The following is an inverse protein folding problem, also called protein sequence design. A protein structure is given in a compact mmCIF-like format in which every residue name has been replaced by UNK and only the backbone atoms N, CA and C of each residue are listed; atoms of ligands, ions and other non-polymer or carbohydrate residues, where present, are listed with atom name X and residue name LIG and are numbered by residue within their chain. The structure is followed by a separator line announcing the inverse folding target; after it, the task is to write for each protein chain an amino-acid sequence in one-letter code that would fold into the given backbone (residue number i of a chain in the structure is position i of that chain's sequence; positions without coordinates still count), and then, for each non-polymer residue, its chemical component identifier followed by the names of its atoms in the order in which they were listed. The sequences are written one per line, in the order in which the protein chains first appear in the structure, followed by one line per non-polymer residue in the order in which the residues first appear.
data_IF_832330237063
#
_entry.id   IF_832330237063
#
_cell.length_a   1.000
_cell.length_b   1.000
_cell.length_c   1.000
_cell.angle_alpha   90.00
_cell.angle_beta   90.00
_cell.angle_gamma   90.00
#
_symmetry.space_group_name_H-M   'P 1'
#
loop_
_entity.id
_entity.type
_entity.pdbx_description
1 polymer ?
#
# COMPACT_ATOMS: atom_id res chain seq x y z
N UNK A 1 26.80 5.43 -6.69
CA UNK A 1 27.28 4.37 -6.40
C UNK A 1 27.12 3.65 -7.93
N UNK A 2 28.37 3.70 -8.47
CA UNK A 2 28.96 3.66 -10.17
C UNK A 2 28.65 1.44 -10.22
N UNK A 3 28.15 1.03 -11.27
CA UNK A 3 27.43 0.08 -11.28
C UNK A 3 28.32 -0.40 -12.65
N UNK A 4 28.28 0.06 -13.05
CA UNK A 4 29.30 0.04 -14.62
C UNK A 4 30.55 -1.21 -14.66
N UNK A 5 30.31 -1.84 -15.47
CA UNK A 5 31.36 -3.61 -15.50
C UNK A 5 31.42 -4.20 -13.93
N UNK A 6 30.14 -4.16 -13.19
CA UNK A 6 29.77 -4.75 -12.08
C UNK A 6 28.96 -6.09 -12.03
N UNK A 7 29.31 -7.14 -11.75
CA UNK A 7 28.37 -8.45 -12.19
C UNK A 7 27.60 -8.13 -10.76
N UNK A 8 26.04 -7.98 -11.48
CA UNK A 8 25.10 -7.69 -10.24
C UNK A 8 24.27 -9.28 -10.51
N UNK A 9 24.28 -9.87 -9.48
CA UNK A 9 23.26 -11.02 -9.05
C UNK A 9 21.65 -10.63 -8.49
N UNK A 10 21.08 -10.55 -9.56
CA UNK A 10 19.25 -10.42 -9.33
C UNK A 10 18.56 -11.58 -8.68
N UNK A 11 18.31 -11.51 -7.96
CA UNK A 11 17.43 -13.03 -6.99
C UNK A 11 15.76 -12.54 -7.03
N UNK A 12 15.25 -13.03 -7.52
CA UNK A 12 13.64 -12.73 -8.08
C UNK A 12 13.65 -12.02 -9.06
N UNK A 13 12.71 -12.24 -10.01
CA UNK A 13 12.50 -11.50 -11.50
C UNK A 13 11.00 -10.52 -11.08
N UNK A 14 9.93 -11.19 -10.50
CA UNK A 14 8.72 -10.33 -10.22
C UNK A 14 8.44 -8.96 -11.00
N UNK A 15 8.31 -7.86 -10.44
CA UNK A 15 7.89 -6.68 -11.33
C UNK A 15 9.41 -5.88 -10.53
N UNK A 16 9.82 -5.87 -9.41
CA UNK A 16 10.86 -5.43 -9.03
C UNK A 16 12.30 -5.84 -9.70
N UNK A 17 12.06 -6.92 -9.91
CA UNK A 17 13.65 -7.50 -10.27
C UNK A 17 13.48 -7.21 -11.93
N UNK A 18 12.41 -7.51 -12.68
CA UNK A 18 12.19 -6.87 -13.97
C UNK A 18 13.00 -5.00 -14.04
N UNK A 19 12.38 -4.64 -13.14
CA UNK A 19 13.08 -3.04 -12.89
C UNK A 19 14.37 -3.01 -12.92
N UNK A 20 15.10 -3.86 -11.88
CA UNK A 20 16.21 -3.74 -11.58
C UNK A 20 17.26 -4.32 -12.66
N UNK A 21 17.06 -5.31 -13.18
CA UNK A 21 17.79 -5.76 -14.84
C UNK A 21 17.46 -4.60 -15.89
N UNK A 22 16.44 -4.25 -16.02
CA UNK A 22 16.75 -3.16 -17.66
C UNK A 22 17.23 -2.02 -16.91
N UNK A 23 17.52 -1.75 -16.00
CA UNK A 23 18.32 -0.52 -15.04
C UNK A 23 19.81 -0.86 -14.86
N UNK A 24 20.04 -1.91 -14.45
CA UNK A 24 21.48 -2.06 -14.03
C UNK A 24 22.31 -2.70 -15.84
N UNK A 25 21.42 -3.50 -16.68
CA UNK A 25 21.53 -3.50 -18.14
C UNK A 25 21.79 -2.38 -18.90
N UNK A 26 21.47 -1.42 -18.88
CA UNK A 26 20.88 0.48 -19.18
C UNK A 26 22.76 1.22 -18.20
N UNK A 27 22.51 0.61 -17.39
CA UNK A 27 23.55 1.00 -16.39
C UNK A 27 25.63 0.67 -16.97
N UNK A 28 25.06 -0.80 -18.03
CA UNK A 28 27.13 -1.40 -18.04
C UNK A 28 27.09 -2.09 -17.06
N UNK A 29 26.04 -3.17 -16.09
CA UNK A 29 26.06 -4.26 -15.20
C UNK A 29 25.75 -5.16 -16.02
N UNK A 30 27.53 -6.25 -15.94
CA UNK A 30 26.93 -7.82 -16.41
C UNK A 30 25.88 -8.53 -15.32
N UNK A 31 24.76 -8.34 -15.26
CA UNK A 31 23.31 -8.96 -14.75
C UNK A 31 23.28 -10.37 -14.79
N UNK A 32 23.32 -11.15 -14.00
CA UNK A 32 22.48 -12.22 -13.78
C UNK A 32 21.23 -12.27 -12.75
N UNK A 33 20.33 -13.51 -13.28
CA UNK A 33 19.01 -13.33 -13.05
C UNK A 33 19.25 -14.49 -12.26
N UNK A 34 18.24 -15.02 -11.13
CA UNK A 34 17.98 -16.47 -10.38
C UNK A 34 16.40 -16.31 -9.80
N UNK A 35 15.16 -16.92 -9.80
CA UNK A 35 14.25 -17.13 -9.56
C UNK A 35 13.90 -18.79 -9.58
N UNK A 36 13.04 -18.52 -8.12
CA UNK A 36 13.32 -20.30 -7.63
C UNK A 36 11.66 -20.77 -7.96
N UNK A 37 11.10 -19.99 -9.02
CA UNK A 37 9.73 -20.36 -9.76
C UNK A 37 10.41 -20.81 -11.78
N UNK A 38 9.86 -21.86 -12.04
CA UNK A 38 10.67 -22.31 -13.36
C UNK A 38 10.05 -21.13 -14.52
N UNK A 39 11.04 -21.49 -15.47
CA UNK A 39 10.68 -20.22 -16.51
C UNK A 39 9.85 -20.56 -16.86
N UNK A 40 8.60 -21.86 -17.28
CA UNK A 40 7.03 -21.25 -17.55
C UNK A 40 6.10 -20.66 -16.60
N UNK A 41 6.48 -20.13 -15.54
CA UNK A 41 5.62 -19.68 -14.02
C UNK A 41 6.40 -18.29 -14.55
N UNK A 42 7.15 -18.11 -15.02
CA UNK A 42 7.39 -16.17 -14.98
C UNK A 42 6.36 -15.35 -15.98
N UNK A 43 5.94 -16.07 -16.93
CA UNK A 43 5.37 -15.52 -18.15
C UNK A 43 5.00 -14.32 -18.11
N UNK A 44 4.62 -13.09 -18.12
CA UNK A 44 4.91 -12.41 -18.58
C UNK A 44 6.29 -11.20 -18.19
N UNK A 45 6.70 -11.29 -16.69
CA UNK A 45 7.99 -10.78 -16.72
C UNK A 45 9.29 -11.06 -17.18
N UNK A 46 9.18 -12.77 -17.86
CA UNK A 46 10.53 -13.00 -19.20
C UNK A 46 10.37 -12.17 -20.50
N UNK A 47 8.99 -12.45 -20.63
CA UNK A 47 8.72 -11.56 -22.18
C UNK A 47 9.31 -10.04 -22.37
N UNK A 48 9.42 -8.96 -20.83
CA UNK A 48 9.42 -7.98 -20.62
C UNK A 48 11.61 -7.96 -20.80
N UNK A 49 12.25 -8.81 -20.72
CA UNK A 49 13.67 -8.56 -20.68
C UNK A 49 14.59 -9.72 -21.87
N UNK A 50 13.47 -10.70 -22.68
CA UNK A 50 13.77 -11.38 -23.14
C UNK A 50 14.72 -11.50 -24.75
N UNK A 51 14.83 -10.09 -24.75
CA UNK A 51 15.79 -9.44 -25.73
C UNK A 51 17.35 -9.19 -25.18
N UNK A 52 17.35 -9.11 -24.00
CA UNK A 52 18.62 -8.95 -23.67
C UNK A 52 19.16 -10.24 -22.80
N UNK A 53 20.91 -10.24 -23.08
CA UNK A 53 21.81 -11.26 -23.18
C UNK A 53 21.93 -11.61 -22.00
N UNK A 54 21.47 -12.20 -21.27
CA UNK A 54 21.53 -12.37 -19.61
C UNK A 54 21.73 -13.74 -19.36
N UNK A 55 22.52 -13.93 -18.34
CA UNK A 55 22.94 -15.42 -17.74
C UNK A 55 21.18 -15.68 -16.52
N UNK A 56 20.83 -16.35 -17.01
CA UNK A 56 19.75 -16.94 -16.02
C UNK A 56 19.80 -18.24 -15.38
N UNK A 57 19.08 -18.43 -14.20
CA UNK A 57 19.16 -20.05 -13.12
C UNK A 57 17.65 -19.72 -12.67
N UNK A 58 16.95 -20.66 -13.92
CA UNK A 58 14.89 -20.47 -13.14
C UNK A 58 15.18 -21.90 -12.52
N UNK A 59 13.78 -21.93 -11.64
CA UNK A 59 13.66 -23.17 -10.23
C UNK A 59 14.88 -23.79 -9.61
N UNK A 60 15.62 -22.29 -9.30
CA UNK A 60 16.95 -22.80 -8.23
C UNK A 60 17.32 -21.48 -8.24
N UNK A 61 17.54 -21.14 -7.02
CA UNK A 61 19.25 -20.27 -6.20
C UNK A 61 20.50 -20.74 -6.14
N UNK A 62 20.72 -22.06 -6.83
CA UNK A 62 21.66 -22.21 -6.50
C UNK A 62 22.48 -21.80 -8.01
N UNK A 63 23.22 -20.77 -7.57
CA UNK A 63 24.07 -19.89 -8.54
C UNK A 63 25.51 -19.68 -7.96
N UNK A 64 26.45 -19.98 -9.06
CA UNK A 64 27.85 -19.66 -8.76
C UNK A 64 28.04 -18.23 -8.49
N UNK A 65 28.39 -17.75 -7.07
CA UNK A 65 28.71 -16.52 -6.47
C UNK A 65 30.36 -16.43 -6.93
N UNK A 66 30.99 -16.69 -7.89
CA UNK A 66 32.22 -16.38 -8.30
C UNK A 66 32.45 -15.29 -8.57
N UNK A 67 32.82 -14.42 -8.70
CA UNK A 67 33.14 -12.83 -9.62
C UNK A 67 31.71 -11.98 -9.24
N UNK A 68 31.06 -12.40 -8.36
CA UNK A 68 29.79 -11.40 -7.97
C UNK A 68 30.03 -10.07 -7.37
N UNK A 69 30.11 -9.01 -7.58
CA UNK A 69 30.20 -7.93 -7.28
C UNK A 69 29.00 -7.40 -5.86
N UNK A 70 27.73 -7.85 -6.36
CA UNK A 70 26.32 -7.55 -5.69
C UNK A 70 25.56 -8.62 -6.05
N UNK A 71 24.92 -8.66 -5.29
CA UNK A 71 23.44 -9.20 -5.08
C UNK A 71 22.21 -8.29 -4.68
N UNK A 72 21.37 -8.18 -5.61
CA UNK A 72 19.72 -7.36 -5.41
C UNK A 72 19.16 -8.30 -5.57
N UNK A 73 18.36 -8.32 -3.76
CA UNK A 73 16.96 -9.09 -3.81
C UNK A 73 16.03 -8.36 -3.79
N UNK A 74 14.99 -9.36 -4.13
CA UNK A 74 13.32 -8.77 -4.05
C UNK A 74 12.87 -9.14 -2.84
N UNK A 75 12.26 -8.06 -2.42
CA UNK A 75 11.88 -7.71 -0.84
C UNK A 75 11.80 -8.86 -0.04
N UNK A 76 10.65 -9.63 -0.39
CA UNK A 76 9.73 -10.76 -0.02
C UNK A 76 11.22 -11.99 0.34
N UNK A 77 11.98 -12.11 -0.67
CA UNK A 77 13.01 -12.75 -0.12
C UNK A 77 13.39 -13.21 1.08
N UNK A 78 14.01 -14.01 2.12
CA UNK A 78 14.28 -13.48 3.37
C UNK A 78 15.03 -13.75 3.18
N UNK A 79 16.37 -13.03 4.49
CA UNK A 79 17.88 -12.82 4.40
C UNK A 79 18.52 -14.13 5.15
N UNK A 80 18.19 -15.21 5.27
CA UNK A 80 17.87 -16.68 6.22
C UNK A 80 17.91 -17.48 5.37
N UNK A 81 18.09 -17.57 3.60
CA UNK A 81 18.38 -18.39 2.80
C UNK A 81 19.67 -18.94 2.60
N UNK A 82 19.58 -20.07 2.18
CA UNK A 82 21.52 -20.65 1.74
C UNK A 82 22.20 -19.62 1.07
N UNK A 83 21.72 -19.04 -0.14
CA UNK A 83 22.60 -18.15 -1.39
C UNK A 83 23.25 -16.93 -0.61
N UNK A 84 22.05 -16.18 0.49
CA UNK A 84 22.24 -15.06 1.00
C UNK A 84 23.03 -15.76 2.08
N UNK A 85 23.25 -16.54 3.14
CA UNK A 85 24.30 -16.94 3.90
C UNK A 85 25.63 -17.21 3.36
N UNK A 86 25.60 -17.60 2.81
CA UNK A 86 26.97 -17.67 1.84
C UNK A 86 27.56 -17.13 1.25
N UNK A 87 26.66 -15.71 0.25
CA UNK A 87 27.17 -14.44 -0.52
C UNK A 87 27.39 -13.72 0.96
N UNK A 88 27.03 -13.59 2.25
CA UNK A 88 27.71 -13.18 3.33
C UNK A 88 29.18 -13.33 3.95
N UNK A 89 29.41 -14.69 4.03
CA UNK A 89 30.25 -15.64 4.16
C UNK A 89 31.78 -15.16 3.21
N UNK A 90 31.55 -14.76 1.95
CA UNK A 90 32.30 -14.41 0.66
C UNK A 90 32.29 -12.68 1.12
N UNK A 91 31.40 -11.90 1.65
CA UNK A 91 31.79 -10.21 1.73
C UNK A 91 30.98 -10.16 0.25
N UNK A 92 30.20 -10.81 -0.19
CA UNK A 92 29.39 -9.98 -1.05
C UNK A 92 28.07 -9.37 -0.96
N UNK A 93 28.02 -7.84 -1.08
CA UNK A 93 26.78 -6.95 -0.38
C UNK A 93 25.41 -7.62 -0.87
N UNK A 94 24.38 -8.01 -0.07
CA UNK A 94 22.98 -7.99 -0.31
C UNK A 94 22.18 -7.26 -0.18
N UNK A 95 21.53 -6.41 -1.17
CA UNK A 95 20.85 -5.14 -0.70
C UNK A 95 19.33 -5.30 -1.87
N UNK A 96 18.32 -4.07 -1.59
CA UNK A 96 17.30 -4.21 -2.66
C UNK A 96 17.58 -3.45 -3.34
N UNK A 97 16.38 -3.15 -3.91
CA UNK A 97 16.30 -1.79 -5.27
C UNK A 97 16.25 -0.54 -4.27
N UNK A 98 15.10 -0.59 -3.43
CA UNK A 98 15.02 0.96 -2.79
C UNK A 98 16.96 1.16 -1.90
N UNK A 99 17.14 0.12 -1.75
CA UNK A 99 18.67 0.38 -1.19
C UNK A 99 19.35 0.94 -2.42
N UNK A 100 19.59 0.35 -3.53
CA UNK A 100 20.44 0.92 -4.93
C UNK A 100 20.20 1.91 -5.81
N UNK A 101 19.05 1.70 -5.22
CA UNK A 101 18.27 3.49 -6.17
C UNK A 101 18.51 4.27 -5.55
N UNK A 102 18.65 4.69 -4.15
CA UNK A 102 19.23 5.74 -3.93
C UNK A 102 20.55 5.76 -3.51
N UNK A 103 21.40 4.64 -3.70
CA UNK A 103 22.96 4.60 -3.73
C UNK A 103 23.30 5.12 -5.46
N UNK A 104 22.41 4.90 -6.37
CA UNK A 104 22.80 5.19 -7.85
C UNK A 104 22.62 6.42 -7.56
N UNK A 105 21.32 7.23 -7.14
CA UNK A 105 21.08 8.53 -6.90
C UNK A 105 20.57 9.50 -6.24
N UNK A 106 21.55 9.79 -4.98
CA UNK A 106 21.34 10.26 -4.13
C UNK A 106 20.47 11.51 -3.74
N UNK A 107 20.74 12.11 -4.94
CA UNK A 107 20.10 13.60 -5.13
C UNK A 107 18.89 13.75 -5.25
N UNK A 108 18.27 13.00 -5.44
CA UNK A 108 16.78 13.07 -6.35
C UNK A 108 15.80 13.41 -5.39
N UNK A 109 14.85 13.69 -5.63
CA UNK A 109 13.67 13.90 -4.72
C UNK A 109 12.78 12.52 -4.32
N UNK A 110 13.70 12.18 -3.33
CA UNK A 110 12.89 11.14 -2.79
C UNK A 110 11.62 11.24 -1.22
N UNK A 111 10.61 10.52 -1.68
CA UNK A 111 9.87 10.56 -0.32
C UNK A 111 9.20 9.80 -0.07
N UNK A 112 9.50 8.87 1.15
CA UNK A 112 9.14 7.67 1.49
C UNK A 112 8.28 7.24 2.82
N UNK A 113 7.10 6.39 2.24
CA UNK A 113 6.06 6.01 3.18
C UNK A 113 5.86 4.72 3.76
N UNK A 114 6.04 4.68 5.04
CA UNK A 114 5.84 3.12 5.52
C UNK A 114 4.27 3.96 6.67
N UNK A 115 4.18 2.20 6.98
CA UNK A 115 3.08 2.57 7.95
C UNK A 115 2.38 1.12 7.66
N UNK A 116 1.66 0.83 8.83
CA UNK A 116 1.18 -0.47 8.94
C UNK A 116 -0.08 -0.48 7.59
N UNK A 117 -1.03 0.74 7.93
CA UNK A 117 -2.26 0.81 7.31
C UNK A 117 -1.83 2.50 6.55
N UNK A 118 -2.72 2.26 5.48
CA UNK A 118 -3.13 3.98 4.85
C UNK A 118 -1.49 3.94 3.73
N UNK A 119 -0.93 3.55 3.79
CA UNK A 119 0.47 3.43 3.00
C UNK A 119 -0.32 3.86 1.44
N UNK A 120 -0.73 3.01 0.40
CA UNK A 120 -1.05 2.96 -0.65
C UNK A 120 -1.63 4.38 -0.74
N UNK A 121 -2.85 4.04 0.13
CA UNK A 121 -4.03 5.72 -0.38
C UNK A 121 -2.83 7.06 0.08
N UNK A 122 -2.15 7.10 0.50
CA UNK A 122 -1.28 8.34 1.43
C UNK A 122 0.30 8.57 0.01
N UNK A 123 0.38 7.01 -0.06
CA UNK A 123 1.65 7.06 -1.45
C UNK A 123 1.22 7.69 -2.67
N UNK A 124 -0.23 7.21 -3.21
CA UNK A 124 -0.92 7.93 -4.51
C UNK A 124 -1.95 9.25 -3.98
N UNK A 125 -2.43 9.60 -2.83
CA UNK A 125 -2.35 10.84 -2.95
C UNK A 125 -1.57 11.96 -2.81
N UNK A 126 -0.48 11.70 -2.11
CA UNK A 126 0.93 12.54 -2.24
C UNK A 126 0.72 12.35 -4.26
N UNK A 127 0.96 11.75 -4.93
CA UNK A 127 1.31 11.06 -6.34
C UNK A 127 0.54 12.21 -6.86
N UNK A 128 -0.72 12.08 -6.31
CA UNK A 128 -1.79 13.21 -7.29
C UNK A 128 -1.87 14.52 -6.83
N UNK A 129 -1.29 14.83 -5.74
CA UNK A 129 -0.59 16.53 -5.41
C UNK A 129 -0.04 16.64 -5.96
N UNK A 130 1.61 16.08 -6.34
CA UNK A 130 2.34 16.45 -6.94
C UNK A 130 2.14 16.45 -8.90
N UNK A 131 1.57 15.82 -8.83
CA UNK A 131 1.11 15.75 -10.53
C UNK A 131 -0.09 16.85 -10.78
N UNK A 132 -0.44 16.91 -9.76
CA UNK A 132 -1.54 18.60 -10.23
C UNK A 132 -1.29 19.52 -9.53
N UNK A 133 0.47 19.87 -9.18
CA UNK A 133 0.70 20.84 -8.94
C UNK A 133 1.95 21.18 -10.05
N UNK A 134 1.85 20.59 -11.28
CA UNK A 134 2.51 20.53 -12.08
C UNK A 134 4.13 19.62 -12.02
N UNK A 135 4.33 18.75 -11.59
CA UNK A 135 5.41 17.94 -11.22
C UNK A 135 5.40 17.00 -12.19
N UNK A 136 6.46 16.70 -12.46
CA UNK A 136 6.84 14.96 -13.06
C UNK A 136 7.00 14.33 -11.82
N UNK A 137 6.05 13.52 -11.69
CA UNK A 137 6.19 12.15 -10.58
C UNK A 137 6.25 10.53 -10.18
N UNK A 138 6.82 10.21 -10.08
CA UNK A 138 7.15 8.97 -10.42
C UNK A 138 6.80 8.02 -8.66
N UNK A 139 5.57 7.34 -9.27
CA UNK A 139 5.07 7.01 -8.26
C UNK A 139 5.32 4.99 -7.66
N UNK A 140 6.06 4.75 -6.57
CA UNK A 140 6.93 3.33 -6.72
C UNK A 140 6.53 3.04 -5.44
N UNK A 141 7.44 1.81 -5.55
CA UNK A 141 7.65 0.68 -4.15
C UNK A 141 6.39 -0.25 -4.25
N UNK A 142 6.20 -0.61 -3.18
CA UNK A 142 5.17 -1.81 -2.76
C UNK A 142 3.55 -1.90 -3.66
N UNK A 143 3.56 -0.94 -4.42
CA UNK A 143 2.03 -0.23 -5.25
C UNK A 143 2.57 -1.03 -6.94
N UNK A 144 3.53 -2.16 -6.81
CA UNK A 144 3.38 -2.17 -8.05
C UNK A 144 4.02 -2.06 -9.47
N UNK A 145 5.21 -1.25 -9.25
CA UNK A 145 5.74 -0.69 -10.13
C UNK A 145 7.38 -0.44 -9.55
N UNK A 146 8.60 -1.29 -10.53
CA UNK A 146 9.76 -0.92 -10.08
C UNK A 146 10.86 0.54 -10.11
N UNK A 147 10.93 0.65 -9.13
CA UNK A 147 11.44 2.07 -8.72
C UNK A 147 13.10 2.25 -9.80
N UNK A 148 13.40 1.26 -10.05
CA UNK A 148 15.06 1.60 -10.87
C UNK A 148 15.05 1.86 -12.30
N UNK A 149 14.15 1.67 -12.84
CA UNK A 149 14.06 1.90 -13.92
C UNK A 149 13.84 3.13 -14.47
N UNK A 150 12.56 3.58 -13.25
CA UNK A 150 12.25 4.61 -13.88
C UNK A 150 12.90 5.53 -13.04
N UNK A 151 13.91 5.37 -12.15
CA UNK A 151 14.89 6.27 -11.85
C UNK A 151 16.28 7.08 -12.77
N UNK A 152 16.50 5.98 -13.57
CA UNK A 152 17.69 6.01 -14.40
C UNK A 152 16.89 6.56 -15.88
N UNK A 153 15.90 6.93 -15.77
CA UNK A 153 14.75 7.63 -16.59
C UNK A 153 14.30 8.94 -16.36
N UNK A 154 14.69 9.40 -15.32
CA UNK A 154 14.05 10.28 -14.83
C UNK A 154 15.16 11.80 -15.07
N UNK A 155 14.86 12.89 -14.84
CA UNK A 155 15.46 14.02 -14.76
C UNK A 155 15.24 14.58 -12.76
N UNK A 156 16.76 15.26 -12.56
CA UNK A 156 16.90 15.24 -10.71
C UNK A 156 15.86 16.33 -10.25
N UNK A 157 14.82 16.86 -10.49
CA UNK A 157 13.33 17.50 -10.84
C UNK A 157 12.62 16.92 -10.25
N UNK A 158 12.53 15.75 -10.70
CA UNK A 158 11.45 14.34 -10.62
C UNK A 158 11.31 13.98 -9.28
N UNK A 159 9.98 13.99 -9.15
CA UNK A 159 9.43 13.31 -7.63
C UNK A 159 9.31 12.13 -7.29
N UNK A 160 9.63 11.24 -6.73
CA UNK A 160 9.58 10.25 -6.04
C UNK A 160 8.77 9.38 -4.99
N UNK A 161 8.10 9.30 -5.15
CA UNK A 161 6.90 9.13 -4.20
C UNK A 161 7.03 7.68 -3.80
N UNK A 162 7.77 7.43 -2.59
CA UNK A 162 7.66 5.73 -2.24
C UNK A 162 7.29 5.19 -1.30
N UNK A 163 6.33 3.77 -1.74
CA UNK A 163 5.62 3.12 -0.38
C UNK A 163 6.97 2.21 -0.27
N UNK A 164 7.21 2.41 0.88
CA UNK A 164 7.88 1.79 1.83
C UNK A 164 7.69 0.50 2.28
N UNK A 165 7.54 -0.68 1.99
CA UNK A 165 7.24 -1.67 3.45
C UNK A 165 8.60 -2.21 4.44
N UNK A 166 7.94 -2.56 5.53
CA UNK A 166 8.96 -3.33 6.64
C UNK A 166 10.24 -4.11 5.84
N UNK A 167 9.86 -4.83 4.72
CA UNK A 167 11.12 -5.89 4.33
C UNK A 167 11.50 -4.96 3.17
N UNK A 168 11.47 -3.88 2.77
CA UNK A 168 12.10 -3.14 1.86
C UNK A 168 13.12 -2.24 2.82
N UNK A 169 12.56 -1.77 3.70
CA UNK A 169 13.28 -0.94 5.14
C UNK A 169 14.35 -1.81 5.83
N UNK A 170 13.96 -2.76 6.10
CA UNK A 170 15.25 -3.37 6.92
C UNK A 170 16.48 -3.66 6.22
N UNK A 171 16.46 -3.71 4.66
CA UNK A 171 17.47 -4.06 4.08
C UNK A 171 18.51 -2.78 3.86
N UNK A 172 17.98 -1.28 4.44
CA UNK A 172 18.43 -0.38 3.95
C UNK A 172 19.24 0.11 4.66
N UNK A 173 20.42 1.04 4.45
CA UNK A 173 21.58 1.00 5.04
C UNK A 173 22.19 2.64 4.76
N UNK A 174 22.20 3.33 3.45
CA UNK A 174 22.37 4.05 3.11
C UNK A 174 21.04 5.30 2.72
N UNK A 175 19.74 4.87 2.67
CA UNK A 175 18.71 5.28 2.32
C UNK A 175 18.24 6.19 3.36
N UNK A 176 17.67 7.72 2.43
CA UNK A 176 17.88 8.92 3.45
C UNK A 176 17.17 9.87 2.36
N UNK A 177 15.98 9.48 2.55
CA UNK A 177 14.77 10.49 1.72
C UNK A 177 14.34 11.81 2.03
N UNK A 178 14.53 12.80 1.15
CA UNK A 178 14.21 14.29 1.90
C UNK A 178 12.59 14.12 2.74
N UNK A 179 11.91 13.34 2.49
CA UNK A 179 10.67 13.01 3.29
C UNK A 179 10.50 12.08 3.78
N UNK A 180 10.41 11.51 5.10
CA UNK A 180 10.07 10.64 5.06
C UNK A 180 8.40 10.41 6.12
N UNK A 181 7.37 9.25 5.82
CA UNK A 181 6.53 9.47 6.58
C UNK A 181 6.26 8.14 7.69
N UNK A 182 5.50 8.24 8.61
CA UNK A 182 5.53 6.82 9.05
C UNK A 182 4.19 7.25 9.83
N UNK A 183 2.87 6.31 9.27
CA UNK A 183 1.75 6.78 9.69
C UNK A 183 0.57 6.20 10.63
N UNK A 184 1.54 5.14 11.14
CA UNK A 184 0.71 4.07 11.99
C UNK A 184 1.89 3.01 12.39
N UNK A 185 1.92 2.54 13.30
CA UNK A 185 2.58 1.16 13.83
C UNK A 185 1.38 0.35 14.80
N UNK A 186 0.87 -0.63 13.98
CA UNK A 186 0.27 -1.83 14.85
C UNK A 186 1.12 -3.32 14.44
N UNK A 187 0.71 -4.27 15.23
CA UNK A 187 1.43 -5.54 15.28
C UNK A 187 1.08 -5.88 13.79
N UNK A 188 1.93 -6.60 13.26
CA UNK A 188 1.49 -7.31 11.94
C UNK A 188 2.96 -8.00 11.32
N UNK A 189 2.60 -8.87 10.31
CA UNK A 189 4.10 -9.88 9.75
C UNK A 189 5.09 -10.03 10.79
N UNK A 190 5.16 -10.39 11.75
CA UNK A 190 5.79 -10.52 13.38
C UNK A 190 6.25 -11.97 12.60
N UNK A 191 5.78 -13.01 12.14
CA UNK A 191 6.20 -14.52 11.46
C UNK A 191 7.58 -14.39 10.60
N UNK A 192 7.67 -13.15 9.97
CA UNK A 192 9.10 -12.55 9.59
C UNK A 192 9.51 -12.15 10.10
N UNK A 193 9.59 -10.94 10.80
CA UNK A 193 10.40 -10.28 11.78
C UNK A 193 10.73 -10.55 13.02
N UNK A 194 9.99 -12.28 13.15
CA UNK A 194 10.01 -12.86 15.16
C UNK A 194 9.83 -12.06 15.77
N UNK A 195 10.06 -11.08 15.97
CA UNK A 195 9.43 -9.85 16.94
C UNK A 195 8.59 -8.65 16.97
N UNK A 196 8.11 -8.41 17.60
CA UNK A 196 7.85 -6.62 17.07
C UNK A 196 8.12 -5.60 17.10
N UNK A 197 9.28 -5.78 18.09
CA UNK A 197 10.18 -5.04 18.05
C UNK A 197 11.19 -4.69 17.23
N UNK A 198 11.28 -5.74 16.32
CA UNK A 198 11.89 -6.07 14.94
C UNK A 198 11.16 -5.53 13.86
N UNK A 199 10.22 -5.34 13.70
CA UNK A 199 9.19 -5.04 12.84
C UNK A 199 9.09 -3.22 12.84
N UNK A 200 9.24 -2.96 14.18
CA UNK A 200 9.34 -1.20 14.13
C UNK A 200 11.03 -0.70 13.95
N UNK A 201 11.46 -1.50 14.20
CA UNK A 201 13.37 -1.19 14.17
C UNK A 201 13.41 -1.08 12.62
N UNK A 202 12.44 -2.11 11.81
CA UNK A 202 12.58 -1.90 10.59
C UNK A 202 12.03 -0.54 9.99
N UNK A 203 10.83 -0.97 10.43
CA UNK A 203 10.25 0.95 9.92
C UNK A 203 11.12 2.12 10.18
N UNK A 204 11.49 2.28 11.41
CA UNK A 204 12.37 3.33 11.87
C UNK A 204 13.70 3.34 10.63
N UNK A 205 14.38 2.38 10.16
CA UNK A 205 15.04 2.80 8.80
C UNK A 205 14.64 3.48 8.22
N UNK A 206 13.37 4.16 8.25
CA UNK A 206 13.33 5.40 6.81
C UNK A 206 13.92 6.38 7.36
N UNK A 207 13.62 7.52 8.48
CA UNK A 207 14.15 8.43 8.97
C UNK A 207 16.05 8.18 9.35
N UNK A 208 16.30 6.80 9.68
CA UNK A 208 17.39 6.83 10.22
C UNK A 208 19.17 7.12 9.92
N UNK A 209 18.73 7.65 8.87
CA UNK A 209 20.42 8.54 8.18
C UNK A 209 19.54 10.16 7.64
N UNK A 210 18.15 10.18 8.04
CA UNK A 210 18.14 12.13 7.94
C UNK A 210 18.85 13.23 8.83
N UNK A 211 18.66 13.89 8.44
CA UNK A 211 19.70 15.43 9.49
C UNK A 211 18.70 16.35 9.60
N UNK A 212 18.90 17.36 9.76
CA UNK A 212 18.53 18.74 10.25
C UNK A 212 17.89 19.24 8.31
N UNK A 213 18.17 18.64 7.10
CA UNK A 213 18.11 19.28 6.55
C UNK A 213 17.08 18.52 5.77
N UNK A 214 16.46 17.53 6.34
CA UNK A 214 15.23 16.35 6.03
C UNK A 214 14.17 16.72 6.94
N UNK A 215 13.05 16.07 6.54
CA UNK A 215 11.92 16.09 7.15
C UNK A 215 11.40 14.53 7.81
N UNK A 216 10.68 13.93 8.67
CA UNK A 216 10.07 13.25 9.42
C UNK A 216 8.71 13.56 9.94
N UNK A 217 7.91 12.92 8.93
CA UNK A 217 6.40 13.43 9.50
C UNK A 217 5.91 12.00 9.86
N UNK A 218 5.29 12.39 11.11
CA UNK A 218 4.62 11.10 12.24
C UNK A 218 2.92 11.70 12.94
N UNK A 219 2.66 10.66 12.80
CA UNK A 219 1.23 11.05 13.36
C UNK A 219 1.18 11.03 14.79
N UNK A 220 0.85 12.35 15.28
CA UNK A 220 0.58 12.66 16.66
C UNK A 220 -0.70 11.57 17.85
N UNK A 221 -1.34 11.49 16.97
CA UNK A 221 -2.31 10.09 17.45
C UNK A 221 -1.77 8.98 17.81
N UNK A 222 -0.73 8.74 17.31
CA UNK A 222 -0.01 7.37 17.70
C UNK A 222 1.04 7.56 18.92
N UNK A 223 0.78 6.63 19.82
CA UNK A 223 1.82 6.74 20.75
C UNK A 223 2.76 6.09 20.99
N UNK A 224 3.12 5.32 20.52
CA UNK A 224 4.14 4.76 19.67
C UNK A 224 5.02 5.91 19.18
N UNK A 225 4.63 6.21 17.75
CA UNK A 225 5.45 7.26 17.20
C UNK A 225 6.48 8.64 18.13
N UNK A 226 5.07 8.98 19.25
CA UNK A 226 5.32 10.21 20.22
C UNK A 226 6.90 9.70 20.84
N UNK A 227 7.04 8.39 21.51
CA UNK A 227 8.19 7.97 21.75
C UNK A 227 9.53 7.83 20.50
N UNK A 228 8.98 7.61 19.46
CA UNK A 228 10.17 7.47 18.82
C UNK A 228 10.80 9.22 18.35
N UNK A 229 9.73 9.86 18.43
CA UNK A 229 10.82 11.61 17.96
C UNK A 229 12.05 11.61 18.85
N UNK A 230 12.52 10.91 20.09
CA UNK A 230 13.37 10.99 20.57
C UNK A 230 14.59 10.44 19.48
N UNK A 231 14.22 9.77 18.67
CA UNK A 231 15.41 9.17 17.64
C UNK A 231 15.63 9.40 16.37
N UNK A 232 14.60 10.49 16.15
CA UNK A 232 14.16 11.46 15.06
C UNK A 232 16.01 12.38 14.83
N UNK A 233 16.66 12.85 14.10
CA UNK A 233 17.49 13.74 13.95
C UNK A 233 17.51 14.79 12.66
N UNK A 234 16.18 14.21 12.21
CA UNK A 234 15.55 15.61 11.25
C UNK A 234 14.41 16.77 11.93
N UNK A 235 13.83 17.27 10.75
CA UNK A 235 13.08 18.19 11.65
C UNK A 235 11.68 17.25 11.35
N UNK A 236 10.90 17.32 12.55
CA UNK A 236 9.68 16.66 12.98
C UNK A 236 8.66 17.35 12.52
N UNK A 237 7.79 17.03 11.61
CA UNK A 237 6.20 17.69 11.44
C UNK A 237 5.13 16.69 11.92
N UNK A 238 4.43 16.95 12.95
CA UNK A 238 3.51 16.22 13.50
C UNK A 238 1.98 16.36 12.53
N UNK A 239 1.29 15.42 12.25
CA UNK A 239 0.03 15.29 11.99
C UNK A 239 -1.00 15.10 13.16
N UNK A 240 -2.42 15.16 12.88
CA UNK A 240 -3.18 14.87 14.09
C UNK A 240 -4.71 14.49 13.83
N UNK A 241 -5.85 14.27 14.04
CA UNK A 241 -7.13 14.27 13.40
C UNK A 241 -7.88 14.36 15.15
N UNK A 242 -7.00 14.13 16.12
CA UNK A 242 -7.97 14.16 17.40
C UNK A 242 -7.23 15.35 18.07
N UNK A 243 -6.26 15.80 17.81
CA UNK A 243 -5.77 16.72 18.66
C UNK A 243 -5.18 17.86 17.56
N UNK A 244 -5.38 19.22 18.09
CA UNK A 244 -5.16 20.80 17.94
C UNK A 244 -3.50 20.73 18.17
N UNK A 245 -2.52 21.33 17.20
CA UNK A 245 -1.37 21.17 16.51
C UNK A 245 -0.60 22.78 17.05
N UNK A 246 0.11 23.17 17.86
CA UNK A 246 1.00 24.49 17.49
C UNK A 246 1.71 24.98 16.52
N UNK A 247 2.44 23.29 16.04
CA UNK A 247 2.99 23.54 14.63
C UNK A 247 2.43 21.85 14.07
N UNK A 248 1.89 21.61 12.99
CA UNK A 248 2.01 20.71 12.30
C UNK A 248 0.29 20.36 11.02
N UNK A 249 0.01 19.64 10.77
CA UNK A 249 -1.67 19.90 10.29
C UNK A 249 -2.30 18.81 10.91
N UNK A 250 -3.69 19.38 11.44
CA UNK A 250 -4.97 19.07 12.12
C UNK A 250 -6.01 19.19 11.59
N UNK A 251 -7.08 18.11 12.07
CA UNK A 251 -8.52 18.98 11.93
C UNK A 251 -8.83 20.17 12.94
N UNK A 252 -9.10 21.47 12.63
CA UNK A 252 -9.58 22.78 13.17
C UNK A 252 -11.01 22.55 12.76
N UNK A 253 -12.44 22.00 13.56
CA UNK A 253 -13.82 21.90 13.64
C UNK A 253 -14.04 21.47 12.27
N UNK A 254 -14.11 21.73 11.21
CA UNK A 254 -14.65 21.18 9.85
C UNK A 254 -13.41 21.53 8.65
N UNK A 255 -12.34 21.77 9.10
CA UNK A 255 -11.37 21.95 8.22
C UNK A 255 -10.06 20.99 8.64
N UNK A 256 -9.32 20.70 7.32
CA UNK A 256 -8.03 20.27 7.00
C UNK A 256 -7.33 21.35 7.98
N UNK A 257 -6.63 21.61 8.03
CA UNK A 257 -5.70 22.79 8.23
C UNK A 257 -3.86 22.69 8.63
N UNK A 258 -3.31 23.29 8.25
CA UNK A 258 -1.31 23.72 8.56
C UNK A 258 -1.44 24.58 9.11
N UNK A 259 -0.93 24.81 10.06
CA UNK A 259 -0.26 25.47 11.03
C UNK A 259 0.88 25.57 11.16
N UNK A 260 1.82 26.71 10.61
CA UNK A 260 3.30 26.87 10.47
C UNK A 260 4.19 27.34 11.95
N UNK A 261 3.08 27.22 12.82
CA UNK A 261 3.78 28.17 14.04
C UNK A 261 3.68 29.64 14.18
N UNK A 262 3.03 30.40 13.22
CA UNK A 262 3.07 31.45 12.84
C UNK A 262 1.10 31.85 11.82
N UNK A 263 0.94 30.90 11.29
CA UNK A 263 0.06 31.18 10.84
C UNK A 263 -0.99 29.91 10.44
N UNK A 264 -2.12 30.03 10.93
CA UNK A 264 -3.35 28.86 10.01
C UNK A 264 -3.97 28.73 8.67
N UNK A 265 -2.91 28.08 7.84
CA UNK A 265 -4.14 27.75 5.90
C UNK A 265 -5.06 26.85 6.40
N UNK A 266 -6.40 27.05 6.10
CA UNK A 266 -7.11 26.51 5.57
C UNK A 266 -7.03 25.42 4.03
N UNK A 267 -6.65 24.03 3.97
CA UNK A 267 -6.49 23.09 3.17
C UNK A 267 -7.83 22.85 2.58
N UNK A 268 -8.80 22.16 2.78
CA UNK A 268 -10.00 21.80 2.56
C UNK A 268 -10.98 21.45 3.32
N UNK A 269 -12.16 21.90 3.55
CA UNK A 269 -13.60 21.44 4.47
C UNK A 269 -13.37 19.75 4.28
N UNK A 270 -13.84 19.30 5.27
CA UNK A 270 -13.98 18.13 5.27
C UNK A 270 -15.48 17.34 4.75
N UNK A 271 -16.33 18.31 5.00
CA UNK A 271 -17.49 17.68 4.01
C UNK A 271 -17.60 17.78 2.51
N UNK A 272 -15.91 18.23 1.80
CA UNK A 272 -15.89 18.32 0.61
C UNK A 272 -14.80 17.09 0.13
N UNK A 273 -14.74 16.05 1.12
CA UNK A 273 -13.43 15.36 1.28
C UNK A 273 -14.80 13.35 0.55
N UNK A 274 -13.78 13.36 -0.08
CA UNK A 274 -14.65 11.68 -0.71
C UNK A 274 -14.83 10.50 -0.23
N UNK A 275 -13.51 10.44 0.29
CA UNK A 275 -12.79 9.40 0.95
C UNK A 275 -13.20 9.24 2.43
N UNK A 276 -13.63 8.29 3.03
CA UNK A 276 -14.76 8.45 4.28
C UNK A 276 -13.97 8.10 5.35
N UNK A 277 -14.01 8.59 6.75
CA UNK A 277 -13.74 7.88 7.70
C UNK A 277 -12.55 8.16 8.07
N UNK A 278 -11.85 8.18 9.79
CA UNK A 278 -10.81 8.54 10.55
C UNK A 278 -9.54 8.80 9.43
N UNK A 279 -9.37 7.13 9.06
CA UNK A 279 -8.10 7.08 8.85
C UNK A 279 -7.72 7.59 7.70
N UNK A 280 -8.56 8.09 6.87
CA UNK A 280 -8.16 8.80 5.13
C UNK A 280 -7.99 10.17 5.61
N UNK A 281 -8.74 10.41 6.79
CA UNK A 281 -7.89 12.34 7.74
C UNK A 281 -6.60 11.68 7.92
N UNK A 282 -6.08 11.03 8.04
CA UNK A 282 -4.65 10.58 8.83
C UNK A 282 -4.04 10.86 7.46
N UNK A 283 -4.63 10.16 6.07
CA UNK A 283 -3.78 9.75 5.03
C UNK A 283 -3.67 11.12 4.03
N UNK A 284 -4.67 11.90 4.48
CA UNK A 284 -4.87 13.32 3.89
C UNK A 284 -4.13 14.68 4.69
N UNK A 285 -3.93 14.31 6.23
CA UNK A 285 -3.22 15.24 7.24
C UNK A 285 -1.66 14.91 7.05
N UNK A 286 -1.25 12.91 6.55
CA UNK A 286 -0.02 13.01 6.36
C UNK A 286 0.12 13.59 4.84
N UNK A 287 -0.37 13.53 3.73
CA UNK A 287 -0.20 13.72 2.19
C UNK A 287 0.14 15.59 2.39
N UNK A 288 -1.34 16.26 3.36
CA UNK A 288 -0.87 18.04 3.00
C UNK A 288 0.47 17.82 3.90
N UNK A 289 0.95 17.55 5.13
CA UNK A 289 2.19 17.59 5.67
C UNK A 289 3.09 17.57 4.56
N UNK A 290 3.66 16.43 3.62
CA UNK A 290 4.48 16.04 2.74
C UNK A 290 4.35 17.20 1.35
N UNK A 291 3.16 17.43 1.08
CA UNK A 291 3.39 18.72 0.13
C UNK A 291 3.86 20.39 0.61
N UNK A 292 3.06 20.26 2.21
CA UNK A 292 3.61 21.84 2.79
C UNK A 292 4.80 21.47 3.01
N UNK A 293 5.81 20.54 3.01
CA UNK A 293 7.69 20.86 3.69
C UNK A 293 7.91 20.78 2.11
N UNK A 294 7.34 19.91 1.05
CA UNK A 294 8.10 20.11 -0.33
C UNK A 294 7.73 22.04 -0.97
N UNK A 295 6.41 22.81 -0.32
CA UNK A 295 6.56 23.78 -0.88
C UNK A 295 5.29 23.99 -1.82
N UNK A 296 4.19 22.65 -2.18
CA UNK A 296 2.95 22.82 -2.54
C UNK A 296 1.86 23.97 -2.36
N UNK A 297 1.56 24.58 -3.31
CA UNK A 297 0.70 25.73 -2.98
C UNK A 297 -1.09 25.37 -2.40
N UNK A 298 -1.00 25.86 -1.37
CA UNK A 298 -2.24 25.08 -0.50
C UNK A 298 -3.49 25.20 -1.09
N UNK A 299 -3.73 25.96 -2.03
CA UNK A 299 -4.96 26.14 -2.72
C UNK A 299 -5.01 25.16 -3.69
N UNK A 300 -4.12 24.49 -4.37
CA UNK A 300 -4.27 23.67 -5.27
C UNK A 300 -3.64 22.17 -4.42
N UNK A 301 -3.18 22.10 -3.24
CA UNK A 301 -3.31 21.19 -2.49
C UNK A 301 -5.05 20.89 -2.22
N UNK A 302 -6.05 21.87 -1.47
CA UNK A 302 -7.19 21.61 -1.68
C UNK A 302 -8.09 21.41 -2.50
N UNK A 303 -7.84 21.57 -3.75
CA UNK A 303 -8.77 21.83 -5.21
C UNK A 303 -8.51 20.19 -5.14
N UNK A 304 -7.31 19.82 -5.77
CA UNK A 304 -6.98 18.34 -5.59
C UNK A 304 -7.77 17.47 -4.68
N UNK A 305 -7.21 17.20 -3.33
CA UNK A 305 -7.95 16.23 -2.03
C UNK A 305 -9.25 16.58 -2.55
N UNK A 306 -10.55 17.71 -3.07
CA UNK A 306 -11.56 17.87 -3.07
C UNK A 306 -12.16 16.48 -4.14
N UNK A 307 -10.81 16.32 -5.29
CA UNK A 307 -11.38 15.56 -6.58
C UNK A 307 -11.10 14.53 -6.35
N UNK A 308 -10.03 14.03 -5.49
CA UNK A 308 -9.68 12.38 -4.72
C UNK A 308 -10.52 11.79 -4.69
N UNK A 309 -10.73 10.21 -5.48
CA UNK A 309 -11.76 9.27 -5.68
C UNK A 309 -11.80 8.45 -4.78
N UNK A 310 -9.99 8.56 -4.02
CA UNK A 310 -9.95 7.10 -3.36
C UNK A 310 -8.34 6.43 -4.33
N UNK A 311 -8.92 5.43 -3.54
CA UNK A 311 -7.87 3.92 -4.43
C UNK A 311 -8.72 3.14 -4.88
N UNK A 312 -8.44 2.51 -6.02
CA UNK A 312 -9.49 1.54 -6.60
C UNK A 312 -9.72 0.41 -5.49
N UNK A 313 -10.43 0.04 -5.67
CA UNK A 313 -10.79 -1.36 -4.44
C UNK A 313 -10.44 -1.30 -3.20
N UNK A 314 -10.49 -0.17 -2.40
CA UNK A 314 -10.25 0.43 -1.22
C UNK A 314 -11.51 1.20 -0.79
N UNK A 315 -12.40 0.90 -0.33
CA UNK A 315 -13.46 1.22 0.30
C UNK A 315 -14.19 2.39 -1.17
N UNK A 316 -13.76 1.80 -2.38
CA UNK A 316 -14.23 2.59 -3.43
C UNK A 316 -15.38 2.85 -3.77
N UNK A 317 -16.14 3.92 -3.91
CA UNK A 317 -17.61 4.07 -4.36
C UNK A 317 -18.08 4.28 -5.62
N UNK A 318 -18.46 3.35 -6.11
CA UNK A 318 -18.91 2.62 -7.57
C UNK A 318 -19.60 3.21 -7.88
N UNK A 319 -21.15 3.38 -7.51
CA UNK A 319 -22.51 3.94 -8.05
C UNK A 319 -23.23 4.06 -6.71
N UNK A 320 -24.58 4.67 -6.95
CA UNK A 320 -25.69 4.70 -6.46
C UNK A 320 -27.17 4.01 -7.11
N UNK A 321 -27.58 3.75 -7.09
CA UNK A 321 -29.17 2.69 -7.54
C UNK A 321 -30.11 2.74 -7.35
N UNK A 322 -31.23 3.41 -7.33
CA UNK A 322 -32.38 3.60 -6.48
C UNK A 322 -32.46 3.77 -5.09
N UNK A 323 -31.45 4.99 -4.99
CA UNK A 323 -30.86 5.23 -3.43
C UNK A 323 -29.67 4.55 -2.49
N UNK A 324 -29.44 3.18 -3.22
CA UNK A 324 -28.49 2.30 -2.64
C UNK A 324 -27.15 2.51 -3.13
N UNK A 325 -26.10 2.53 -1.95
CA UNK A 325 -24.97 3.04 -2.47
C UNK A 325 -24.02 1.72 -2.28
N UNK A 326 -22.72 1.85 -3.64
CA UNK A 326 -22.09 0.53 -3.98
C UNK A 326 -20.83 1.02 -3.25
N UNK A 327 -20.24 0.04 -2.78
CA UNK A 327 -18.42 0.41 -2.22
C UNK A 327 -17.96 -1.19 -2.85
N UNK A 328 -16.65 -0.81 -3.14
CA UNK A 328 -15.89 -2.11 -3.33
C UNK A 328 -14.19 -1.48 -2.50
N UNK A 329 -14.35 -2.79 -1.82
CA UNK A 329 -13.71 -2.86 -1.29
C UNK A 329 -12.73 -3.86 -1.20
N UNK A 330 -12.63 -4.61 -2.56
CA UNK A 330 -11.85 -5.73 -2.70
C UNK A 330 -10.24 -5.91 -1.97
N UNK A 331 -9.65 -5.42 -1.95
CA UNK A 331 -8.53 -5.49 -0.81
C UNK A 331 -8.72 -5.75 0.22
N UNK A 332 -9.56 -5.74 0.63
CA UNK A 332 -9.82 -6.12 2.30
C UNK A 332 -9.55 -7.62 2.17
N UNK A 333 -8.82 -8.16 1.82
CA UNK A 333 -8.48 -9.59 1.97
C UNK A 333 -8.16 -10.51 3.24
N UNK A 334 -8.52 -10.08 4.20
CA UNK A 334 -8.13 -10.32 5.61
C UNK A 334 -9.27 -9.75 6.47
N UNK A 335 -9.80 -10.25 7.97
CA UNK A 335 -10.90 -9.84 8.39
C UNK A 335 -10.57 -8.32 9.50
N UNK A 336 -9.29 -7.74 9.62
CA UNK A 336 -9.15 -6.51 10.27
C UNK A 336 -9.25 -5.91 8.62
N UNK A 337 -9.02 -5.87 7.77
CA UNK A 337 -9.55 -4.78 6.59
C UNK A 337 -11.03 -4.58 6.71
N UNK A 338 -11.77 -5.86 6.36
CA UNK A 338 -12.58 -6.06 6.37
C UNK A 338 -13.83 -4.83 7.50
N UNK A 339 -13.06 -5.51 8.13
CA UNK A 339 -13.60 -4.52 9.64
C UNK A 339 -13.67 -2.68 9.86
N UNK A 340 -12.51 -2.70 9.30
CA UNK A 340 -12.38 -1.01 9.02
C UNK A 340 -13.01 -0.53 8.11
N UNK A 341 -13.32 -1.38 7.08
CA UNK A 341 -14.58 -0.99 6.07
C UNK A 341 -15.73 -1.15 6.78
N UNK A 342 -16.28 -1.82 7.43
CA UNK A 342 -17.38 -2.07 8.02
C UNK A 342 -17.65 -0.65 9.00
N UNK A 343 -16.45 -0.57 9.82
CA UNK A 343 -16.52 1.07 10.37
C UNK A 343 -16.65 1.83 9.82
N UNK A 344 -15.90 2.36 8.19
CA UNK A 344 -15.86 3.79 7.67
C UNK A 344 -17.22 4.05 6.88
N UNK A 345 -18.22 2.51 6.19
CA UNK A 345 -19.26 2.51 5.30
C UNK A 345 -20.38 3.23 5.83
N UNK A 346 -21.29 4.28 5.67
CA UNK A 346 -22.26 4.33 6.14
C UNK A 346 -23.66 3.45 6.66
N UNK A 347 -24.04 3.05 7.67
CA UNK A 347 -24.93 1.95 7.95
C UNK A 347 -26.08 2.37 7.85
N UNK A 348 -27.33 1.53 7.23
CA UNK A 348 -26.95 -0.25 7.39
C UNK A 348 -26.45 -0.53 5.98
N UNK A 349 -25.85 -1.59 6.45
CA UNK A 349 -25.05 -2.42 5.46
C UNK A 349 -25.33 -3.61 4.91
N UNK A 350 -25.13 -4.19 3.94
CA UNK A 350 -25.54 -5.55 3.44
C UNK A 350 -23.84 -5.42 2.77
N UNK A 351 -23.59 -6.80 3.77
CA UNK A 351 -21.99 -7.28 3.31
C UNK A 351 -21.49 -8.38 2.66
N UNK A 352 -21.01 -8.09 1.71
CA UNK A 352 -20.75 -9.33 0.27
C UNK A 352 -19.27 -9.64 0.83
N UNK A 353 -18.85 -11.41 1.61
CA UNK A 353 -17.93 -11.59 1.94
C UNK A 353 -17.68 -12.94 1.84
N UNK A 354 -15.92 -13.58 1.55
CA UNK A 354 -15.77 -14.45 1.71
C UNK A 354 -14.75 -14.77 0.06
N UNK A 355 -14.29 -15.58 -0.08
CA UNK A 355 -13.40 -15.92 -0.57
C UNK A 355 -12.30 -17.29 -0.33
N UNK A 356 -11.08 -17.52 -0.38
CA UNK A 356 -10.04 -18.28 -0.09
C UNK A 356 -9.37 -18.47 1.32
N UNK A 357 -9.37 -19.26 2.03
CA UNK A 357 -9.65 -19.91 3.35
C UNK A 357 -7.76 -19.78 3.65
N UNK A 358 -7.60 -19.03 4.48
CA UNK A 358 -5.80 -18.88 4.58
C UNK A 358 -5.70 -19.42 6.57
N UNK A 359 -6.86 -19.92 6.85
CA UNK A 359 -6.58 -20.21 7.89
C UNK A 359 -7.41 -18.89 9.21
N UNK A 360 -7.74 -18.28 8.69
CA UNK A 360 -8.91 -17.10 9.18
C UNK A 360 -9.32 -17.60 9.85
N UNK A 361 -9.58 -16.55 11.11
CA UNK A 361 -10.82 -16.80 12.18
C UNK A 361 -11.69 -15.56 11.96
N UNK A 362 -12.88 -15.74 12.05
CA UNK A 362 -14.13 -14.37 11.19
C UNK A 362 -14.98 -13.75 12.74
N UNK A 363 -14.76 -14.14 14.48
CA UNK A 363 -15.31 -14.13 15.60
C UNK A 363 -15.31 -12.49 15.89
N UNK A 364 -13.96 -11.45 16.07
CA UNK A 364 -13.92 -10.17 15.45
C UNK A 364 -14.38 -9.62 14.52
N UNK A 365 -14.29 -10.48 13.11
CA UNK A 365 -15.27 -9.77 12.21
C UNK A 365 -16.61 -9.53 12.58
N UNK A 366 -17.55 -10.51 12.91
CA UNK A 366 -18.83 -10.89 13.93
C UNK A 366 -19.14 -9.77 14.45
N UNK A 367 -18.25 -9.52 15.37
CA UNK A 367 -18.36 -9.02 16.88
C UNK A 367 -18.37 -7.35 16.20
N UNK A 368 -17.56 -6.98 15.50
CA UNK A 368 -17.65 -5.88 14.70
C UNK A 368 -18.62 -4.85 14.16
N UNK A 369 -19.63 -5.67 13.27
CA UNK A 369 -20.70 -5.22 13.08
C UNK A 369 -21.88 -4.55 13.85
N UNK A 370 -21.74 -4.42 15.16
CA UNK A 370 -22.25 -3.68 16.37
C UNK A 370 -23.71 -2.75 15.56
N UNK A 371 -24.90 -4.11 15.29
CA UNK A 371 -26.33 -3.02 14.32
C UNK A 371 -26.23 -2.69 12.71
N UNK A 372 -24.72 -2.57 12.92
CA UNK A 372 -24.40 -1.71 11.53
C UNK A 372 -24.52 -2.77 10.17
N UNK A 373 -24.25 -4.32 10.19
CA UNK A 373 -24.61 -5.15 9.53
C UNK A 373 -25.87 -5.45 9.12
N UNK A 374 -26.64 -4.96 8.60
CA UNK A 374 -27.82 -5.97 8.32
C UNK A 374 -27.84 -7.12 7.61
N UNK A 375 -26.77 -7.66 6.66
CA UNK A 375 -27.46 -8.71 5.87
C UNK A 375 -25.89 -9.05 5.03
N UNK A 376 -25.06 -10.19 5.38
CA UNK A 376 -24.46 -11.29 5.32
C UNK A 376 -24.33 -11.91 3.76
N UNK A 377 -24.37 -11.92 2.56
CA UNK A 377 -23.88 -12.37 0.98
C UNK A 377 -22.86 -13.14 1.67
N UNK A 378 -22.73 -14.05 1.20
CA UNK A 378 -21.01 -14.98 1.41
C UNK A 378 -21.29 -16.08 -0.10
N UNK A 379 -20.10 -15.91 -0.35
CA UNK A 379 -19.40 -16.42 -1.89
C UNK A 379 -18.42 -17.19 -1.31
N UNK A 380 -17.46 -17.98 -2.48
CA UNK A 380 -16.08 -19.10 -2.38
C UNK A 380 -16.22 -20.02 -1.30
N UNK A 381 -15.30 -20.49 -0.88
CA UNK A 381 -14.68 -21.61 -0.39
C UNK A 381 -14.95 -21.51 1.30
N UNK A 382 -14.53 -20.01 2.00
CA UNK A 382 -14.97 -19.69 3.19
C UNK A 382 -17.01 -19.69 3.93
N UNK A 383 -17.22 -19.60 2.51
CA UNK A 383 -19.15 -19.11 2.92
C UNK A 383 -19.34 -19.49 3.86
N UNK A 384 -19.77 -20.99 4.42
CA UNK A 384 -19.84 -21.66 5.29
C UNK A 384 -19.24 -21.67 6.38
N UNK A 385 -18.01 -21.34 6.36
CA UNK A 385 -16.85 -21.42 7.88
C UNK A 385 -17.63 -19.33 8.33
N UNK A 386 -17.66 -18.63 7.24
CA UNK A 386 -18.03 -17.65 7.71
C UNK A 386 -19.52 -17.41 8.65
N UNK A 387 -21.06 -18.17 7.78
CA UNK A 387 -22.28 -18.24 7.88
C UNK A 387 -21.91 -18.89 9.37
N UNK A 388 -21.43 -20.03 9.76
CA UNK A 388 -21.36 -20.96 10.84
C UNK A 388 -20.74 -19.97 12.05
N UNK A 389 -19.76 -19.18 11.81
CA UNK A 389 -19.15 -18.18 12.98
C UNK A 389 -20.14 -16.83 12.92
N UNK A 390 -21.33 -16.35 11.57
CA UNK A 390 -22.09 -15.81 12.14
C UNK A 390 -22.87 -16.29 12.69
N UNK A 391 -23.68 -17.11 13.03
CA UNK A 391 -24.33 -17.98 13.46
C UNK A 391 -24.17 -18.15 14.73
N UNK A 392 -23.30 -18.96 15.55
CA UNK A 392 -22.91 -18.56 16.78
C UNK A 392 -22.55 -17.91 17.42
N UNK A 393 -22.48 -16.21 16.85
CA UNK A 393 -22.40 -15.16 17.53
C UNK A 393 -23.65 -14.11 17.18
N UNK A 394 -25.02 -14.97 17.00
CA UNK A 394 -25.92 -14.59 17.01
C UNK A 394 -26.66 -14.29 15.41
N UNK A 395 -26.37 -13.80 14.59
CA UNK A 395 -25.86 -12.96 13.63
C UNK A 395 -26.96 -13.97 12.53
N UNK A 396 -28.04 -14.22 12.34
CA UNK A 396 -28.85 -15.19 11.59
C UNK A 396 -29.32 -15.06 9.86
N UNK A 397 -28.93 -13.31 9.67
CA UNK A 397 -29.25 -12.86 8.51
C UNK A 397 -28.24 -12.93 7.44
N UNK A 398 -27.83 -14.43 6.83
CA UNK A 398 -27.00 -14.90 6.56
C UNK A 398 -27.53 -15.95 4.68
N UNK A 399 -27.07 -15.33 3.89
CA UNK A 399 -27.30 -15.65 2.47
C UNK A 399 -25.70 -15.96 2.09
N UNK A 400 -26.06 -17.23 1.41
CA UNK A 400 -25.33 -18.11 0.72
C UNK A 400 -25.53 -17.94 -1.03
N UNK A 401 -24.28 -17.63 -1.77
CA UNK A 401 -24.56 -17.18 -3.45
C UNK A 401 -23.15 -18.16 -4.26
N UNK A 402 -23.15 -18.54 -5.43
CA UNK A 402 -22.04 -18.82 -5.59
C UNK A 402 -21.25 -18.12 -6.99
N UNK A 403 -21.74 -16.78 -6.94
CA UNK A 403 -20.57 -16.15 -8.15
C UNK A 403 -20.86 -14.52 -7.62
N UNK A 404 -20.36 -13.50 -7.97
CA UNK A 404 -20.24 -12.02 -7.76
C UNK A 404 -22.06 -11.28 -8.00
N UNK A 405 -22.26 -11.98 -9.27
CA UNK A 405 -23.17 -11.63 -10.54
C UNK A 405 -24.90 -11.79 -9.26
N UNK A 406 -24.73 -13.23 -8.53
CA UNK A 406 -25.63 -13.42 -7.45
C UNK A 406 -25.32 -12.38 -6.05
N UNK A 407 -24.27 -12.25 -5.65
CA UNK A 407 -23.83 -11.66 -4.86
C UNK A 407 -24.48 -10.29 -4.80
N UNK A 408 -23.92 -9.43 -5.73
CA UNK A 408 -24.59 -8.09 -5.81
C UNK A 408 -26.13 -7.70 -5.93
N UNK A 409 -26.71 -8.71 -6.87
CA UNK A 409 -28.36 -8.63 -6.85
C UNK A 409 -28.69 -9.23 -5.64
N UNK A 410 -28.55 -10.19 -4.98
CA UNK A 410 -28.79 -10.35 -3.92
C UNK A 410 -29.08 -9.26 -2.84
N UNK A 411 -27.35 -8.45 -2.57
CA UNK A 411 -27.51 -7.20 -1.83
C UNK A 411 -27.99 -6.13 -2.19
N UNK A 412 -28.59 -6.13 -3.35
CA UNK A 412 -29.49 -4.74 -3.31
C UNK A 412 -31.62 -5.25 -3.40
N UNK A 413 -31.24 -6.63 -3.56
CA UNK A 413 -32.77 -6.92 -3.09
C UNK A 413 -33.00 -6.93 -1.51
N UNK A 414 -31.70 -6.73 -0.68
CA UNK A 414 -32.36 -6.39 0.89
C UNK A 414 -31.89 -5.25 0.88
N UNK A 415 -31.37 -4.34 -0.12
CA UNK A 415 -31.26 -2.97 0.57
C UNK A 415 -32.46 -1.86 0.15
N UNK A 416 -32.42 -0.83 1.09
CA UNK A 416 -33.26 0.08 1.08
C UNK A 416 -32.73 1.40 0.57
N UNK A 417 -33.38 2.19 -0.03
CA UNK A 417 -32.87 3.59 -0.60
C UNK A 417 -32.11 3.83 0.93
N UNK A 418 -31.02 4.59 0.92
CA UNK A 418 -30.32 5.19 2.11
C UNK A 418 -28.99 3.84 2.65
N UNK A 419 -29.65 2.46 2.26
CA UNK A 419 -28.65 1.15 2.63
C UNK A 419 -27.29 1.52 1.72
N UNK A 420 -25.99 1.03 2.43
CA UNK A 420 -24.90 0.66 1.50
C UNK A 420 -25.10 -1.70 1.46
N UNK A 421 -24.34 -0.82 -0.28
CA UNK A 421 -23.66 -2.87 -0.16
C UNK A 421 -22.13 -3.05 0.03
N UNK A 422 -21.66 -3.16 0.21
CA UNK A 422 -20.30 -3.47 0.47
C UNK A 422 -19.68 -4.84 0.10
N UNK A 423 -18.80 -4.57 -1.00
CA UNK A 423 -17.64 -5.62 -0.72
C UNK A 423 -16.39 -5.96 -0.07
N UNK A 424 -16.55 -6.55 0.99
CA UNK A 424 -15.42 -6.25 1.63
C UNK A 424 -14.87 -8.23 2.03
N UNK A 425 -14.37 -8.32 1.70
CA UNK A 425 -13.96 -10.06 1.24
C UNK A 425 -13.85 -10.59 2.63
N UNK A 426 -13.06 -10.35 3.73
CA UNK A 426 -12.08 -10.69 4.97
C UNK A 426 -11.55 -11.77 4.21
N UNK A 427 -11.20 -12.37 2.85
CA UNK A 427 -10.84 -13.38 2.35
C UNK A 427 -9.98 -12.71 0.90
N UNK A 428 -9.13 -14.32 1.11
CA UNK A 428 -8.05 -14.20 -0.67
C UNK A 428 -8.99 -14.07 -1.59
N UNK A 429 -9.01 -14.06 -3.24
CA UNK A 429 -9.59 -13.87 -4.02
C UNK A 429 -8.95 -15.58 -4.75
N UNK A 430 -8.50 -16.25 -4.42
CA UNK A 430 -7.69 -17.23 -5.55
C UNK A 430 -8.37 -18.39 -5.37
N UNK A 431 -9.48 -18.54 -4.93
CA UNK A 431 -10.47 -19.32 -5.41
C UNK A 431 -11.49 -19.32 -6.31
N UNK A 432 -11.59 -18.04 -6.47
CA UNK A 432 -12.35 -17.83 -7.24
C UNK A 432 -11.82 -16.53 -8.70
N UNK A 433 -10.78 -16.00 -8.38
CA UNK A 433 -10.21 -14.86 -8.87
C UNK A 433 -8.35 -14.89 -8.86
N UNK A 434 -7.86 -14.72 -10.07
CA UNK A 434 -6.39 -14.78 -10.10
C UNK A 434 -6.20 -13.61 -9.35
N UNK A 435 -6.82 -12.36 -8.96
CA UNK A 435 -6.50 -11.23 -8.06
C UNK A 435 -7.38 -10.55 -7.65
N UNK A 436 -6.81 -10.37 -6.75
CA UNK A 436 -8.25 -8.80 -5.76
C UNK A 436 -9.04 -7.58 -6.93
N UNK A 437 -7.79 -7.45 -7.73
CA UNK A 437 -8.53 -6.31 -8.69
C UNK A 437 -9.36 -7.06 -9.93
N UNK A 438 -9.16 -8.34 -9.94
CA UNK A 438 -10.40 -8.95 -11.05
C UNK A 438 -11.22 -9.47 -10.59
N UNK A 439 -11.26 -9.50 -9.26
CA UNK A 439 -13.04 -9.81 -7.88
C UNK A 439 -13.73 -8.05 -7.80
N UNK A 440 -12.76 -7.36 -7.85
CA UNK A 440 -13.29 -5.98 -8.04
C UNK A 440 -13.78 -5.34 -9.28
N UNK A 441 -13.20 -5.68 -10.33
CA UNK A 441 -13.60 -5.69 -11.51
C UNK A 441 -14.59 -6.04 -11.68
N UNK A 442 -14.93 -7.16 -11.26
CA UNK A 442 -16.21 -7.85 -11.65
C UNK A 442 -17.29 -7.39 -10.89
N UNK A 443 -17.26 -7.21 -9.22
CA UNK A 443 -17.66 -6.10 -8.50
C UNK A 443 -18.90 -5.34 -9.65
N UNK A 444 -17.60 -4.73 -9.88
CA UNK A 444 -17.77 -3.13 -10.82
C UNK A 444 -18.80 -3.43 -11.91
N UNK A 445 -18.57 -4.09 -12.34
CA UNK A 445 -19.11 -4.62 -13.95
C UNK A 445 -20.32 -4.75 -13.85
N UNK A 446 -20.53 -6.04 -12.90
CA UNK A 446 -21.98 -6.31 -12.47
C UNK A 446 -22.94 -5.15 -11.67
N UNK A 447 -22.56 -4.27 -10.70
CA UNK A 447 -23.09 -2.99 -10.56
C UNK A 447 -23.47 -1.93 -11.72
N UNK A 448 -22.48 -1.64 -12.77
CA UNK A 448 -22.89 -1.40 -13.73
C UNK A 448 -24.22 -2.00 -14.92
N UNK A 449 -23.93 -3.18 -14.75
CA UNK A 449 -25.11 -4.56 -15.38
C UNK A 449 -26.23 -3.94 -14.69
N UNK A 450 -26.56 -3.56 -13.50
CA UNK A 450 -27.64 -3.87 -12.51
C UNK A 450 -27.98 -2.06 -12.64
N UNK A 451 -27.08 -1.27 -12.77
CA UNK A 451 -27.52 -0.20 -12.86
C UNK A 451 -28.40 0.15 -14.74
N UNK A 452 -27.72 -0.33 -15.32
CA UNK A 452 -28.39 -0.46 -16.83
C UNK A 452 -29.37 -0.71 -16.85
N UNK A 453 -29.90 -2.47 -16.31
CA UNK A 453 -31.21 -3.00 -16.11
C UNK A 453 -32.18 -2.14 -15.32
N UNK A 454 -31.82 -0.98 -14.12
CA UNK A 454 -32.78 -0.36 -12.88
C UNK A 454 -33.11 0.95 -14.10
N UNK A 455 -32.76 1.40 -14.83
CA UNK A 455 -32.92 2.77 -15.85
C UNK A 455 -33.70 2.16 -17.10
N UNK A 456 -34.10 1.10 -17.28
CA UNK A 456 -35.01 0.81 -18.13
C UNK A 456 -36.64 0.42 -17.70
#
# INVERSE_FOLDING_TARGET
MNINDKRVLVLGLGISGVSTVKALTKLGAEVIISDLKAEDELGSFLSEIKDMDIETYFGTNNVPLDNIDLIVKSPGIPLNIDIIKEANKRGIEVITDLELAYRISPDRNYIAITGTNGKTTTTTLVGELFKGCGYNTHVSGNIGVGILWDLINSETEDIFVIEASSFQLESTRDFKPKVSVILNISPDHINWHKAYENYVNAKKKIFKNQRENEYTVLNYDDPLLKEIEKEVNSNIFWFSVDNKLPKGAYIDRSYVVINDGKKIYKVVKIEDIKILGKHNLENILASVSVGWIMGLDVGLMGHIIKNFKGVEHRIEYVDTIDGVKFYNDSKGTNPDASIKAVLAVKPPIILIAGGQDKGSEFDSLIESFGGRVKSLVLLGETKEKIRDTAIKHGFNNVHLVNNMKEAVYKGFQLAEPGDSVLLSPACASWDMYSSFEMRGYDFKNVVSSLKEESNV
#
